data_IF_356687247677
#
_entry.id   IF_356687247677
#
_cell.length_a   1.000
_cell.length_b   1.000
_cell.length_c   1.000
_cell.angle_alpha   90.00
_cell.angle_beta   90.00
_cell.angle_gamma   90.00
#
_symmetry.space_group_name_H-M   'P 1'
#
loop_
_entity.id
_entity.type
_entity.pdbx_description
1 polymer ?
#
# COMPACT_ATOMS: atom_id res chain seq x y z
N UNK A 1 25.69 -48.61 27.80
CA UNK A 1 26.92 -49.00 26.74
C UNK A 1 25.71 -49.23 25.42
N UNK A 2 26.01 -49.16 23.78
CA UNK A 2 25.83 -48.96 23.09
C UNK A 2 24.60 -48.25 22.49
N UNK A 3 24.90 -47.11 21.16
CA UNK A 3 24.19 -47.03 19.87
C UNK A 3 25.06 -48.05 18.91
N UNK A 4 24.83 -48.33 17.21
CA UNK A 4 23.90 -47.80 16.45
C UNK A 4 23.14 -48.96 16.02
N UNK A 5 21.94 -48.70 15.29
CA UNK A 5 21.59 -48.32 13.87
C UNK A 5 21.34 -49.79 12.91
N UNK A 6 20.24 -50.47 12.09
CA UNK A 6 20.45 -50.11 10.88
C UNK A 6 19.74 -50.12 9.83
N UNK A 7 19.28 -48.76 8.54
CA UNK A 7 19.38 -48.54 7.42
C UNK A 7 18.79 -49.99 6.52
N UNK A 8 17.38 -49.80 5.55
CA UNK A 8 17.16 -50.55 4.70
C UNK A 8 16.53 -49.87 3.20
N UNK A 9 17.07 -50.16 2.04
CA UNK A 9 16.31 -50.12 1.13
C UNK A 9 17.29 -51.39 0.30
N UNK A 10 16.67 -51.92 -0.62
CA UNK A 10 15.50 -52.11 -1.91
C UNK A 10 15.22 -53.75 -2.24
N UNK A 11 14.29 -53.42 -3.34
CA UNK A 11 14.19 -54.11 -4.87
C UNK A 11 14.17 -53.86 -5.72
N UNK A 12 14.73 -53.13 -6.78
CA UNK A 12 14.73 -54.61 -7.73
C UNK A 12 13.61 -54.60 -8.52
N UNK A 13 13.11 -54.29 -10.02
CA UNK A 13 13.72 -53.89 -11.27
C UNK A 13 13.20 -54.83 -12.36
N UNK A 14 12.37 -54.41 -12.78
CA UNK A 14 11.79 -55.63 -14.33
C UNK A 14 11.90 -53.96 -15.09
N UNK A 15 12.40 -54.61 -16.67
CA UNK A 15 11.95 -53.59 -17.84
C UNK A 15 11.48 -54.93 -18.85
N UNK A 16 10.59 -55.07 -19.67
CA UNK A 16 10.92 -55.50 -21.04
C UNK A 16 9.28 -54.46 -21.38
N UNK A 17 9.35 -53.61 -22.39
CA UNK A 17 9.34 -53.30 -23.98
C UNK A 17 7.52 -53.81 -24.99
N UNK A 18 7.91 -53.23 -25.45
CA UNK A 18 7.01 -53.34 -26.66
C UNK A 18 5.35 -53.63 -26.57
N UNK A 19 4.44 -52.38 -27.29
CA UNK A 19 4.42 -52.38 -28.58
C UNK A 19 3.19 -51.37 -28.99
N UNK A 20 3.38 -50.02 -29.75
CA UNK A 20 2.05 -49.30 -30.51
C UNK A 20 0.84 -48.91 -30.00
N UNK A 21 0.53 -48.00 -30.23
CA UNK A 21 -0.75 -47.92 -31.31
C UNK A 21 -0.56 -45.87 -31.31
N UNK A 22 -0.08 -45.34 -32.39
CA UNK A 22 -0.59 -43.94 -32.47
C UNK A 22 -2.13 -43.93 -32.92
N UNK A 23 -3.15 -43.51 -32.28
CA UNK A 23 -4.44 -43.40 -32.69
C UNK A 23 -4.47 -41.43 -32.39
N UNK A 24 -3.98 -40.62 -33.37
CA UNK A 24 -4.15 -39.27 -33.51
C UNK A 24 -5.76 -39.30 -33.31
N UNK A 25 -6.80 -39.43 -32.72
CA UNK A 25 -8.14 -39.45 -32.58
C UNK A 25 -8.49 -37.44 -31.92
N UNK A 26 -8.67 -36.83 -33.03
CA UNK A 26 -9.24 -35.21 -33.14
C UNK A 26 -10.48 -35.81 -32.26
N UNK A 27 -10.45 -34.89 -30.87
CA UNK A 27 -11.73 -34.31 -30.56
C UNK A 27 -11.41 -32.56 -30.44
N UNK A 28 -11.93 -32.40 -30.93
CA UNK A 28 -12.50 -30.36 -30.78
C UNK A 28 -13.21 -30.78 -29.95
N UNK A 29 -12.60 -30.87 -28.59
CA UNK A 29 -13.37 -30.02 -27.10
C UNK A 29 -13.12 -28.43 -27.00
N UNK A 30 -13.85 -27.18 -27.90
CA UNK A 30 -14.84 -25.79 -27.71
C UNK A 30 -14.74 -26.33 -26.55
N UNK A 31 -13.70 -25.71 -25.30
CA UNK A 31 -13.65 -24.64 -24.43
C UNK A 31 -14.16 -23.35 -24.08
N UNK A 32 -15.16 -23.51 -24.38
CA UNK A 32 -15.69 -22.00 -24.37
C UNK A 32 -15.20 -21.52 -23.16
N UNK A 33 -14.01 -20.72 -22.77
CA UNK A 33 -14.03 -20.15 -21.45
C UNK A 33 -15.23 -18.80 -21.11
N UNK A 34 -15.51 -18.90 -19.77
CA UNK A 34 -16.08 -18.15 -19.86
C UNK A 34 -15.87 -16.76 -19.85
N UNK A 35 -16.11 -16.08 -20.46
CA UNK A 35 -15.63 -14.49 -20.78
C UNK A 35 -15.57 -13.73 -19.31
N UNK A 36 -14.47 -13.47 -18.85
CA UNK A 36 -14.74 -12.82 -17.57
C UNK A 36 -14.69 -11.33 -17.85
N UNK A 37 -15.98 -11.05 -17.77
CA UNK A 37 -16.07 -9.45 -17.67
C UNK A 37 -15.52 -8.87 -16.95
N UNK A 38 -14.50 -8.31 -16.74
CA UNK A 38 -13.78 -7.52 -15.57
C UNK A 38 -15.56 -6.46 -14.85
N UNK A 39 -15.77 -7.07 -13.77
CA UNK A 39 -16.63 -6.60 -13.02
C UNK A 39 -16.68 -5.99 -12.18
N UNK A 40 -15.80 -5.07 -11.30
CA UNK A 40 -15.47 -4.57 -9.77
C UNK A 40 -15.12 -3.41 -10.35
N UNK A 41 -15.83 -3.05 -10.76
CA UNK A 41 -15.51 -0.91 -10.57
C UNK A 41 -15.40 -1.16 -8.95
N UNK A 42 -13.93 -0.27 -8.71
CA UNK A 42 -13.64 -0.26 -7.42
C UNK A 42 -14.85 0.85 -6.85
N UNK A 43 -14.87 0.62 -5.31
CA UNK A 43 -15.39 0.99 -5.18
C UNK A 43 -15.56 2.83 -4.83
N UNK A 44 -16.35 3.39 -5.39
CA UNK A 44 -16.44 4.74 -5.56
C UNK A 44 -16.35 5.52 -4.17
N UNK A 45 -15.08 6.31 -3.85
CA UNK A 45 -15.40 6.70 -2.63
C UNK A 45 -16.22 7.97 -2.60
N UNK A 46 -17.51 8.17 -1.56
CA UNK A 46 -18.45 8.28 -1.22
C UNK A 46 -17.68 9.62 -1.28
N UNK A 47 -17.00 10.42 -0.85
CA UNK A 47 -16.02 11.82 -0.68
C UNK A 47 -16.28 12.81 -2.43
N UNK A 48 -16.51 14.44 -2.15
CA UNK A 48 -17.05 14.91 -3.36
C UNK A 48 -14.97 14.80 -4.19
N UNK A 49 -15.30 14.51 -5.43
CA UNK A 49 -14.14 15.00 -6.15
C UNK A 49 -13.08 16.27 -5.20
N UNK A 50 -11.67 16.69 -5.01
CA UNK A 50 -10.61 16.99 -4.86
C UNK A 50 -10.43 17.95 -6.02
N UNK A 51 -10.11 19.08 -6.26
CA UNK A 51 -9.13 19.98 -7.66
C UNK A 51 -7.85 19.72 -7.11
N UNK A 52 -7.11 18.72 -8.09
CA UNK A 52 -5.77 18.92 -7.84
C UNK A 52 -4.78 20.31 -8.10
N UNK A 53 -3.85 20.59 -6.85
CA UNK A 53 -3.35 21.97 -7.32
C UNK A 53 -2.49 22.19 -8.01
N UNK A 54 -2.15 22.96 -8.78
CA UNK A 54 -0.78 22.70 -9.83
C UNK A 54 0.50 22.30 -9.19
N UNK A 55 1.26 21.31 -9.45
CA UNK A 55 2.84 21.48 -9.00
C UNK A 55 3.59 22.38 -9.11
N UNK A 56 3.79 23.44 -8.46
CA UNK A 56 4.78 24.41 -8.46
C UNK A 56 5.41 24.21 -7.24
N UNK A 57 6.11 23.29 -6.62
CA UNK A 57 6.75 23.07 -5.59
C UNK A 57 6.62 24.38 -4.36
N UNK A 58 7.29 24.37 -3.25
CA UNK A 58 7.17 25.44 -2.28
C UNK A 58 7.67 24.79 -1.14
N UNK A 59 7.64 25.87 -0.08
CA UNK A 59 7.98 24.89 1.20
C UNK A 59 6.79 24.30 1.68
N UNK A 60 6.98 23.44 2.92
CA UNK A 60 6.01 22.52 3.33
C UNK A 60 5.65 23.64 4.59
N UNK A 61 4.33 23.35 5.37
CA UNK A 61 4.00 23.89 6.47
C UNK A 61 3.96 22.82 7.62
N UNK A 62 4.54 22.82 8.49
CA UNK A 62 4.22 22.35 9.45
C UNK A 62 2.82 23.09 10.46
N UNK A 63 1.94 21.69 10.79
CA UNK A 63 0.76 22.10 11.22
C UNK A 63 0.81 21.27 12.60
N UNK A 64 1.37 20.09 13.04
CA UNK A 64 1.53 19.46 14.35
C UNK A 64 0.19 18.70 14.75
N UNK A 65 -0.46 18.36 14.23
CA UNK A 65 -2.63 17.81 14.30
C UNK A 65 -2.00 16.28 14.70
N UNK A 66 -2.52 16.16 15.78
CA UNK A 66 -3.11 15.06 16.28
C UNK A 66 -4.18 14.29 16.79
N UNK A 67 -5.21 13.46 15.91
CA UNK A 67 -6.41 13.02 16.13
C UNK A 67 -6.63 11.72 16.45
N UNK A 68 -7.60 10.88 17.79
CA UNK A 68 -7.96 9.81 17.64
C UNK A 68 -9.66 9.76 17.47
N UNK A 69 -10.12 10.87 16.38
CA UNK A 69 -11.51 10.31 16.32
C UNK A 69 -11.65 11.31 15.57
N UNK A 70 -12.92 11.25 14.26
CA UNK A 70 -13.28 12.05 13.04
C UNK A 70 -13.41 13.41 13.51
N UNK A 71 -14.25 13.12 14.56
CA UNK A 71 -14.89 14.50 15.00
C UNK A 71 -13.10 15.78 15.40
N UNK A 72 -12.41 14.80 16.22
CA UNK A 72 -11.21 15.68 16.11
C UNK A 72 -10.12 16.24 14.81
N UNK A 73 -10.37 15.26 14.38
CA UNK A 73 -9.92 15.63 12.55
C UNK A 73 -10.83 16.53 11.96
N UNK A 74 -11.82 16.84 11.67
CA UNK A 74 -12.67 17.85 11.23
C UNK A 74 -12.62 19.18 12.05
N UNK A 75 -11.93 19.25 13.34
CA UNK A 75 -11.82 20.28 14.06
C UNK A 75 -10.78 20.91 13.86
N UNK A 76 -9.46 20.42 13.03
CA UNK A 76 -7.81 20.83 12.84
C UNK A 76 -8.48 21.79 11.81
N UNK A 77 -8.30 23.00 11.72
CA UNK A 77 -8.31 24.15 10.97
C UNK A 77 -7.20 24.49 10.33
N UNK A 78 -6.07 23.74 10.67
CA UNK A 78 -4.60 24.07 10.00
C UNK A 78 -4.74 22.94 8.75
N UNK A 79 -5.67 22.17 8.67
CA UNK A 79 -5.95 21.11 7.93
C UNK A 79 -6.67 21.25 6.56
N UNK A 80 -6.28 21.37 4.95
CA UNK A 80 -7.65 21.58 4.40
C UNK A 80 -8.64 20.77 4.06
N UNK A 81 -9.93 21.61 4.31
CA UNK A 81 -10.96 20.89 4.32
C UNK A 81 -11.28 19.25 4.02
N UNK A 82 -10.61 19.43 2.19
CA UNK A 82 -10.75 17.91 1.56
C UNK A 82 -10.05 16.76 2.55
N UNK A 83 -8.84 17.27 3.03
CA UNK A 83 -7.75 16.64 4.05
C UNK A 83 -8.72 15.60 4.96
N UNK A 84 -9.16 16.71 5.69
CA UNK A 84 -10.33 16.73 7.15
C UNK A 84 -11.29 15.73 6.82
N UNK A 85 -12.06 15.64 5.99
CA UNK A 85 -12.94 14.73 5.31
C UNK A 85 -12.57 13.40 5.18
N UNK A 86 -11.36 13.70 4.10
CA UNK A 86 -10.74 11.88 3.83
C UNK A 86 -10.28 11.20 5.26
N UNK A 87 -9.67 12.13 6.21
CA UNK A 87 -8.56 11.74 7.16
C UNK A 87 -9.49 11.04 8.48
N UNK A 88 -10.89 11.86 8.39
CA UNK A 88 -12.29 11.61 9.71
C UNK A 88 -13.13 10.09 9.02
N UNK A 89 -13.11 10.11 7.56
CA UNK A 89 -13.61 8.78 6.90
C UNK A 89 -12.84 7.35 7.06
N UNK A 90 -11.60 7.77 7.78
CA UNK A 90 -10.51 6.68 7.86
C UNK A 90 -10.46 6.16 9.41
N UNK A 91 -10.68 6.94 10.49
CA UNK A 91 -10.39 6.38 11.81
C UNK A 91 -11.79 6.09 12.35
N UNK A 92 -11.42 4.89 13.11
CA UNK A 92 -11.93 4.12 13.68
C UNK A 92 -13.08 3.54 12.87
N UNK A 93 -12.10 3.40 11.57
CA UNK A 93 -13.29 2.29 10.32
C UNK A 93 -12.32 1.12 9.62
N UNK A 94 -12.76 -0.03 9.73
CA UNK A 94 -12.84 -1.42 9.98
C UNK A 94 -11.55 -1.40 8.19
N UNK A 95 -10.24 -1.21 7.85
CA UNK A 95 -10.15 -1.48 6.65
C UNK A 95 -10.25 -3.12 5.88
N UNK A 96 -10.09 -3.36 4.32
CA UNK A 96 -10.75 -5.05 4.45
C UNK A 96 -9.37 -5.85 4.55
N UNK A 97 -8.50 -5.43 5.41
CA UNK A 97 -7.64 -6.23 6.20
C UNK A 97 -7.77 -6.86 7.49
N UNK A 98 -8.83 -6.12 8.18
CA UNK A 98 -9.73 -5.49 9.32
C UNK A 98 -8.55 -4.96 10.37
N UNK A 99 -8.04 -4.17 9.77
CA UNK A 99 -7.38 -3.03 10.76
C UNK A 99 -8.23 -1.87 10.75
N UNK A 100 -7.76 -1.02 12.00
CA UNK A 100 -8.81 -0.23 12.31
C UNK A 100 -7.55 0.81 12.49
N UNK A 101 -7.50 2.02 12.24
CA UNK A 101 -6.69 3.40 12.27
C UNK A 101 -7.75 3.73 13.83
N UNK A 102 -6.56 3.89 14.61
CA UNK A 102 -7.29 4.54 15.78
C UNK A 102 -6.59 5.95 16.31
N UNK A 103 -5.56 6.46 15.66
CA UNK A 103 -4.73 7.76 16.05
C UNK A 103 -4.15 8.05 14.43
N UNK A 104 -4.29 9.07 14.01
CA UNK A 104 -3.64 9.90 12.98
C UNK A 104 -2.78 10.85 13.79
N UNK A 105 -1.81 10.94 12.75
CA UNK A 105 -1.14 12.68 12.86
C UNK A 105 -0.54 13.25 11.84
N UNK A 106 -0.73 14.41 11.21
CA UNK A 106 -0.84 14.58 10.22
C UNK A 106 0.67 16.26 10.69
N UNK A 107 1.94 15.98 10.33
CA UNK A 107 2.82 16.76 10.80
C UNK A 107 2.96 18.37 9.69
N UNK A 108 2.95 18.21 8.27
CA UNK A 108 2.98 18.20 7.36
C UNK A 108 2.05 18.48 6.27
N UNK A 109 1.90 20.09 5.86
CA UNK A 109 1.09 19.63 4.69
C UNK A 109 1.78 20.71 3.44
N UNK A 110 1.65 20.75 1.73
CA UNK A 110 2.42 20.74 1.21
C UNK A 110 1.04 21.88 0.34
N UNK A 111 1.12 23.07 -0.55
CA UNK A 111 0.39 23.60 -1.35
C UNK A 111 -0.25 23.03 -2.58
N UNK A 112 1.21 22.23 -2.92
CA UNK A 112 0.71 21.02 -4.14
C UNK A 112 -0.32 19.58 -3.99
N UNK A 113 -0.67 19.46 -2.42
CA UNK A 113 -1.37 19.00 -2.54
C UNK A 113 -1.48 17.38 -1.98
N UNK A 114 -0.25 17.65 -0.89
CA UNK A 114 0.72 16.71 -0.30
C UNK A 114 0.26 16.97 0.94
N UNK A 115 0.36 15.82 2.36
CA UNK A 115 0.52 16.07 3.35
C UNK A 115 1.20 14.56 3.86
N UNK A 116 1.94 15.51 4.89
CA UNK A 116 2.97 14.00 5.76
C UNK A 116 2.61 13.94 6.96
N UNK A 117 2.71 12.41 7.61
CA UNK A 117 2.25 12.55 8.94
C UNK A 117 2.55 10.66 9.61
N UNK A 118 1.92 10.27 10.25
CA UNK A 118 1.55 9.03 10.95
C UNK A 118 -0.03 8.53 10.90
N UNK A 119 -0.21 7.18 10.71
CA UNK A 119 -1.60 6.42 11.15
C UNK A 119 -1.07 5.20 12.26
N UNK A 120 -1.31 5.33 13.34
CA UNK A 120 -1.68 4.25 14.51
C UNK A 120 -2.78 3.23 13.90
N UNK A 121 -2.71 1.77 13.84
CA UNK A 121 -3.97 1.19 14.08
C UNK A 121 -3.25 0.08 14.69
N UNK A 122 -4.50 -0.77 15.41
CA UNK A 122 -4.59 -1.88 15.58
C UNK A 122 -3.02 -3.09 15.36
N UNK A 123 -3.16 -2.94 14.20
CA UNK A 123 -2.09 -3.69 12.92
C UNK A 123 -1.01 -3.02 13.14
N UNK A 124 -0.21 -1.77 13.76
CA UNK A 124 0.83 -1.43 13.60
C UNK A 124 0.30 -0.04 13.31
N UNK A 125 2.00 1.13 13.60
CA UNK A 125 2.03 2.35 13.01
C UNK A 125 2.90 2.59 11.44
N UNK A 126 2.48 3.41 11.00
CA UNK A 126 3.23 3.69 9.74
C UNK A 126 3.30 4.88 9.27
N UNK A 127 4.62 5.82 8.77
CA UNK A 127 4.58 7.14 8.85
C UNK A 127 4.14 7.00 6.96
N UNK A 128 3.23 7.96 6.44
CA UNK A 128 2.34 8.07 5.45
C UNK A 128 2.63 9.35 4.64
N UNK A 129 2.83 9.43 3.71
CA UNK A 129 2.73 10.74 2.67
C UNK A 129 1.07 10.65 1.70
N UNK A 130 0.34 11.58 2.28
CA UNK A 130 -0.82 11.37 1.55
C UNK A 130 -1.30 12.69 0.32
N UNK A 131 -1.46 12.48 -0.89
CA UNK A 131 -1.73 13.40 -2.05
C UNK A 131 -2.85 13.13 -2.68
N UNK A 132 -2.98 13.86 -3.47
CA UNK A 132 -4.14 14.10 -4.35
C UNK A 132 -3.70 13.42 -5.46
N UNK A 133 -4.49 12.26 -6.00
CA UNK A 133 -4.37 11.19 -7.35
C UNK A 133 -5.94 10.72 -7.69
N UNK A 134 -6.30 11.46 -8.89
CA UNK A 134 -7.48 10.70 -9.28
C UNK A 134 -8.80 11.90 -9.05
N UNK A 135 -8.21 12.70 -8.87
CA UNK A 135 -8.95 13.70 -7.62
C UNK A 135 -9.65 13.29 -6.52
N UNK A 136 -8.96 12.65 -5.81
CA UNK A 136 -9.18 12.55 -4.49
C UNK A 136 -7.79 12.36 -3.78
N UNK A 137 -7.86 12.42 -2.23
CA UNK A 137 -7.06 12.23 -1.41
C UNK A 137 -6.39 10.62 -1.11
N UNK A 138 -5.57 10.11 -1.43
CA UNK A 138 -4.55 8.83 -1.60
C UNK A 138 -3.77 8.61 -0.63
N UNK A 139 -3.08 7.51 -0.35
CA UNK A 139 -1.87 7.26 0.34
C UNK A 139 -1.03 6.99 -0.71
N UNK A 140 -0.50 7.46 -1.02
CA UNK A 140 0.67 7.67 -1.73
C UNK A 140 2.19 6.98 -1.62
N UNK A 141 2.22 7.33 -0.05
CA UNK A 141 3.65 6.12 0.28
C UNK A 141 3.11 5.85 1.56
N UNK A 142 3.27 4.77 2.28
CA UNK A 142 2.84 4.18 3.83
C UNK A 142 3.91 3.48 3.93
N UNK A 143 4.94 3.32 5.34
CA UNK A 143 5.74 2.81 5.44
C UNK A 143 6.09 2.77 7.22
N UNK A 144 6.55 1.25 7.46
CA UNK A 144 6.58 0.82 9.22
C UNK A 144 8.50 1.30 8.84
N UNK A 145 9.10 1.21 8.14
CA UNK A 145 10.59 1.14 7.74
C UNK A 145 11.13 1.96 7.20
N UNK A 146 11.95 2.59 7.02
CA UNK A 146 13.15 3.38 6.37
C UNK A 146 13.39 2.88 4.65
N UNK A 147 12.05 3.56 4.05
CA UNK A 147 12.78 3.26 2.41
C UNK A 147 13.33 4.11 1.18
N UNK A 148 13.76 3.58 0.42
CA UNK A 148 14.59 4.50 -0.45
C UNK A 148 13.92 5.67 -0.75
N UNK A 149 14.90 6.80 -1.03
CA UNK A 149 14.22 8.27 -1.37
C UNK A 149 13.89 8.30 -2.61
N UNK A 150 14.28 7.34 -3.32
CA UNK A 150 13.63 7.50 -4.67
C UNK A 150 12.25 7.06 -4.36
N UNK A 151 11.76 6.18 -3.69
CA UNK A 151 10.11 5.86 -4.56
C UNK A 151 8.85 7.26 -3.72
N UNK A 152 9.54 8.27 -3.24
CA UNK A 152 9.06 9.84 -3.38
C UNK A 152 9.18 10.39 -3.99
N UNK A 153 10.65 10.23 -4.49
CA UNK A 153 10.64 10.58 -5.74
C UNK A 153 9.55 10.58 -7.41
N UNK A 154 9.59 8.96 -7.25
CA UNK A 154 9.00 8.50 -8.20
C UNK A 154 7.28 9.05 -7.89
N UNK A 155 6.88 8.97 -7.05
CA UNK A 155 5.50 9.74 -7.01
C UNK A 155 5.70 11.31 -6.51
N UNK A 156 6.39 11.78 -6.91
CA UNK A 156 5.94 13.20 -6.94
C UNK A 156 5.76 14.38 -6.00
N UNK A 157 6.67 13.26 -4.92
CA UNK A 157 6.84 13.90 -3.19
C UNK A 157 7.67 14.72 -2.98
N UNK A 158 7.46 16.14 -3.03
CA UNK A 158 8.09 17.74 -2.61
C UNK A 158 9.22 17.07 -1.81
N UNK A 159 10.64 17.72 -2.13
CA UNK A 159 11.61 17.58 -1.33
C UNK A 159 11.44 18.76 -0.04
N UNK A 160 11.97 18.20 0.82
CA UNK A 160 12.26 19.04 2.23
C UNK A 160 11.15 18.91 3.13
N UNK A 161 10.31 17.74 3.28
CA UNK A 161 9.43 17.35 4.24
C UNK A 161 9.96 17.25 5.56
N UNK A 162 9.58 18.05 6.35
CA UNK A 162 9.55 17.67 7.90
C UNK A 162 10.05 16.50 8.54
N UNK A 163 10.80 16.35 9.00
CA UNK A 163 11.22 14.87 9.64
C UNK A 163 11.14 13.78 8.85
N UNK A 164 11.00 13.88 7.70
CA UNK A 164 10.59 12.43 6.69
C UNK A 164 12.15 12.28 6.41
N UNK A 165 12.42 11.40 6.71
CA UNK A 165 13.75 10.33 6.22
C UNK A 165 13.53 9.36 5.97
N UNK A 166 14.65 9.11 4.79
CA UNK A 166 14.78 7.52 3.53
C UNK A 166 15.76 7.26 3.64
N UNK A 167 16.02 6.17 3.04
CA UNK A 167 17.86 6.02 2.43
C UNK A 167 17.72 6.25 1.36
N UNK A 168 19.64 6.75 0.89
CA UNK A 168 19.68 7.45 -0.11
C UNK A 168 20.49 6.41 -1.00
N UNK A 169 20.93 6.17 -2.24
CA UNK A 169 21.65 5.56 -3.04
C UNK A 169 22.45 4.33 -2.46
N UNK A 170 23.28 4.82 -0.97
CA UNK A 170 24.12 4.14 0.04
C UNK A 170 23.70 3.70 0.64
N UNK A 171 22.61 3.53 1.04
CA UNK A 171 21.11 3.06 1.79
C UNK A 171 21.43 4.08 3.22
N UNK A 172 21.88 5.05 3.21
CA UNK A 172 22.25 6.03 4.40
C UNK A 172 20.92 6.79 4.58
N UNK A 173 20.58 7.11 5.86
CA UNK A 173 19.55 7.62 6.31
C UNK A 173 19.82 9.06 5.77
N UNK A 174 18.96 9.58 4.95
CA UNK A 174 18.87 10.79 4.40
C UNK A 174 17.40 11.85 4.74
N UNK A 175 17.49 12.88 5.04
CA UNK A 175 16.16 14.26 4.84
C UNK A 175 16.04 13.93 3.28
N UNK A 176 14.31 14.22 3.47
CA UNK A 176 14.14 13.90 1.84
C UNK A 176 13.51 15.43 1.43
#
# INVERSE_FOLDING_TARGET
MWTPDPTQAPPTGEAELATAEATVGSAEQQSQAPEVVPSAEAPASSLPPVAQPPRNGGPWTTVDVTATSASQVMAAASLPETLRAFLASRIGIEDDAGCTASEISVDAVHADGFAFGTEESNCGGSQVVWGITESQWHYIVAFEDAIPCREFTLNDVPTGVPGLRCLDAEGTAADY
#
